data_IF_382541201978
#
_entry.id   IF_382541201978
#
_cell.length_a   1.000
_cell.length_b   1.000
_cell.length_c   1.000
_cell.angle_alpha   90.00
_cell.angle_beta   90.00
_cell.angle_gamma   90.00
#
_symmetry.space_group_name_H-M   'P 1'
#
loop_
_entity.id
_entity.type
_entity.pdbx_description
1 polymer ?
#
# COMPACT_ATOMS: atom_id res chain seq x y z
N UNK A 1 -12.58 -40.10 12.54
CA UNK A 1 -12.14 -39.92 11.44
C UNK A 1 -11.39 -38.73 11.49
N UNK A 2 -10.13 -38.40 13.23
CA UNK A 2 -9.70 -37.28 13.41
C UNK A 2 -8.83 -36.36 12.25
N UNK A 3 -9.08 -35.44 12.61
CA UNK A 3 -8.55 -34.27 11.82
C UNK A 3 -7.10 -33.99 12.03
N UNK A 4 -5.87 -34.78 11.33
CA UNK A 4 -4.76 -33.96 11.72
C UNK A 4 -4.17 -32.37 11.26
N UNK A 5 -4.29 -32.25 12.40
CA UNK A 5 -4.23 -30.35 12.70
C UNK A 5 -2.84 -30.92 13.67
N UNK A 6 -1.88 -30.49 13.25
CA UNK A 6 -0.77 -30.82 13.80
C UNK A 6 0.68 -31.15 13.20
N UNK A 7 1.27 -31.10 11.75
CA UNK A 7 2.64 -31.00 11.48
C UNK A 7 2.91 -30.24 11.40
N UNK A 8 3.23 -28.91 12.67
CA UNK A 8 4.50 -28.00 12.70
C UNK A 8 5.24 -28.98 12.94
N UNK A 9 6.86 -29.32 12.16
CA UNK A 9 7.76 -30.04 12.26
C UNK A 9 8.01 -29.71 13.40
N UNK A 10 8.54 -30.87 14.12
CA UNK A 10 9.11 -31.06 15.05
C UNK A 10 10.88 -30.58 14.53
N UNK A 11 11.52 -29.54 14.47
CA UNK A 11 12.59 -28.99 14.18
C UNK A 11 13.67 -29.70 15.14
N UNK A 12 13.55 -30.21 15.97
CA UNK A 12 14.43 -31.22 16.95
C UNK A 12 14.46 -32.58 16.76
N UNK A 13 13.70 -33.14 15.92
CA UNK A 13 13.62 -34.67 15.42
C UNK A 13 14.70 -34.56 14.09
N UNK A 14 14.40 -33.78 13.30
CA UNK A 14 15.69 -33.09 12.14
C UNK A 14 17.01 -32.54 12.37
N UNK A 15 17.35 -32.28 13.55
CA UNK A 15 18.31 -31.69 14.36
C UNK A 15 19.18 -31.81 14.97
N UNK A 16 19.54 -33.05 15.10
CA UNK A 16 20.15 -33.81 16.15
C UNK A 16 21.78 -33.17 16.71
N UNK A 17 22.05 -33.39 17.81
CA UNK A 17 23.36 -32.94 18.82
C UNK A 17 24.19 -34.41 18.02
N UNK A 18 25.76 -34.24 17.96
CA UNK A 18 26.21 -34.81 17.59
C UNK A 18 27.02 -35.67 19.54
N UNK A 19 26.83 -35.09 20.37
CA UNK A 19 26.85 -34.67 21.54
C UNK A 19 25.84 -36.22 22.20
N UNK A 20 26.28 -36.97 22.76
CA UNK A 20 25.41 -38.13 23.16
C UNK A 20 24.74 -37.50 24.49
N UNK A 21 25.48 -36.69 25.40
CA UNK A 21 24.58 -36.12 26.54
C UNK A 21 23.63 -35.33 26.06
N UNK A 22 23.42 -34.34 25.23
CA UNK A 22 23.10 -33.36 24.77
C UNK A 22 21.47 -33.57 23.70
N UNK A 23 21.75 -34.68 23.15
CA UNK A 23 20.74 -35.97 22.43
C UNK A 23 20.22 -36.74 23.15
N UNK A 24 20.39 -37.43 24.50
CA UNK A 24 19.42 -37.70 25.49
C UNK A 24 18.80 -36.93 26.36
N UNK A 25 19.20 -35.87 26.70
CA UNK A 25 18.29 -34.90 26.86
C UNK A 25 17.15 -34.28 26.30
N UNK A 26 17.74 -34.00 24.77
CA UNK A 26 16.53 -33.64 23.82
C UNK A 26 15.69 -34.86 23.89
N UNK A 27 15.53 -36.03 23.90
CA UNK A 27 14.92 -36.73 23.63
C UNK A 27 13.86 -36.99 24.36
N UNK A 28 14.53 -36.74 25.86
CA UNK A 28 13.56 -36.83 27.12
C UNK A 28 12.80 -35.82 27.02
N UNK A 29 13.09 -34.38 26.84
CA UNK A 29 12.35 -33.53 26.67
C UNK A 29 11.03 -33.67 25.83
N UNK A 30 11.22 -33.94 24.95
CA UNK A 30 10.67 -34.08 23.70
C UNK A 30 9.31 -35.61 24.38
N UNK A 31 9.66 -36.56 24.77
CA UNK A 31 9.16 -37.01 25.63
C UNK A 31 8.24 -36.93 26.38
N UNK A 32 8.34 -35.41 27.45
CA UNK A 32 7.49 -34.84 28.82
C UNK A 32 6.92 -33.45 27.51
N UNK A 33 7.25 -33.42 27.23
CA UNK A 33 6.16 -32.49 26.31
C UNK A 33 4.60 -32.51 25.94
N UNK A 34 3.70 -32.10 26.91
CA UNK A 34 2.78 -31.98 26.23
C UNK A 34 1.73 -30.61 26.03
N UNK A 35 1.52 -30.32 24.91
CA UNK A 35 0.90 -29.20 24.31
C UNK A 35 -0.44 -29.31 24.80
N UNK A 36 -0.95 -28.18 25.91
CA UNK A 36 -2.37 -28.05 26.15
C UNK A 36 -3.16 -26.82 24.73
N UNK A 37 -3.91 -27.04 24.32
CA UNK A 37 -4.57 -26.11 23.32
C UNK A 37 -4.56 -24.60 24.18
N UNK A 38 -3.94 -23.55 23.79
CA UNK A 38 -4.33 -22.32 24.07
C UNK A 38 -5.64 -21.78 24.09
N UNK A 39 -6.77 -21.57 25.08
CA UNK A 39 -7.82 -21.55 25.27
C UNK A 39 -8.01 -19.79 25.11
N UNK A 40 -7.25 -19.20 25.44
CA UNK A 40 -7.31 -17.84 25.75
C UNK A 40 -7.78 -16.85 24.38
N UNK A 41 -9.01 -16.41 25.02
CA UNK A 41 -9.43 -15.45 24.08
C UNK A 41 -8.84 -14.23 24.08
N UNK A 42 -7.64 -13.79 23.04
CA UNK A 42 -7.00 -12.59 22.90
C UNK A 42 -7.45 -11.29 22.62
N UNK A 43 -8.17 -11.37 23.98
CA UNK A 43 -9.28 -10.05 24.57
C UNK A 43 -8.12 -9.43 25.82
N UNK A 44 -7.77 -8.67 25.60
CA UNK A 44 -7.68 -7.65 26.96
C UNK A 44 -7.60 -6.84 26.89
N UNK A 45 -8.48 -5.96 28.33
CA UNK A 45 -8.89 -4.51 28.37
C UNK A 45 -7.45 -3.29 28.90
N UNK A 46 -7.53 -2.70 28.11
CA UNK A 46 -5.94 -1.45 28.50
C UNK A 46 -6.67 -0.64 29.51
N UNK A 47 -6.13 -1.05 30.97
CA UNK A 47 -6.90 -0.20 32.28
C UNK A 47 -6.01 1.11 32.31
N UNK A 48 -4.90 1.24 32.16
CA UNK A 48 -4.26 2.27 32.05
C UNK A 48 -3.00 2.33 30.98
N UNK A 49 -2.45 3.54 30.39
CA UNK A 49 -1.49 3.77 29.89
C UNK A 49 -0.56 4.51 30.57
N UNK A 50 0.84 4.13 31.27
CA UNK A 50 1.58 4.66 32.42
C UNK A 50 3.00 5.70 31.29
N UNK A 51 3.67 6.37 31.42
CA UNK A 51 5.14 6.65 31.01
C UNK A 51 6.14 5.70 31.73
N UNK A 52 6.79 4.89 31.02
CA UNK A 52 7.67 3.77 31.07
C UNK A 52 8.94 4.02 30.88
N UNK A 53 9.47 5.56 30.25
CA UNK A 53 10.56 5.60 30.34
C UNK A 53 11.14 5.35 29.03
N UNK A 54 12.49 5.31 28.28
CA UNK A 54 12.92 5.65 27.17
C UNK A 54 13.92 4.61 26.98
N UNK A 55 14.05 3.34 26.40
CA UNK A 55 15.00 2.34 25.92
C UNK A 55 15.61 2.03 24.40
N UNK A 56 15.93 1.92 23.81
CA UNK A 56 16.55 1.79 22.67
C UNK A 56 16.30 0.71 22.07
N UNK A 57 15.45 0.77 21.39
CA UNK A 57 14.58 -0.56 20.72
C UNK A 57 15.70 -1.07 19.69
N UNK A 58 16.02 -2.71 19.47
CA UNK A 58 16.12 -3.42 18.45
C UNK A 58 15.60 -3.18 17.40
N UNK A 59 16.16 -3.22 15.86
CA UNK A 59 15.37 -3.35 14.27
C UNK A 59 14.73 -4.48 14.61
N UNK A 60 13.34 -4.47 14.32
CA UNK A 60 11.87 -5.14 13.89
C UNK A 60 12.30 -6.13 12.79
N UNK A 61 13.33 -5.66 11.87
CA UNK A 61 13.67 -6.54 10.73
C UNK A 61 13.96 -8.24 11.29
N UNK A 62 13.54 -9.01 10.96
CA UNK A 62 13.91 -10.25 10.82
C UNK A 62 14.88 -10.60 9.70
N UNK A 63 16.12 -10.51 10.43
CA UNK A 63 17.47 -11.38 9.84
C UNK A 63 17.00 -12.04 8.59
N UNK A 64 17.45 -11.94 7.14
CA UNK A 64 17.20 -13.32 6.23
C UNK A 64 16.36 -12.93 5.80
N UNK A 65 15.37 -12.43 6.16
CA UNK A 65 13.36 -12.45 5.40
C UNK A 65 13.52 -10.67 5.38
N UNK A 66 12.86 -10.20 4.33
CA UNK A 66 12.48 -9.23 4.30
C UNK A 66 10.84 -9.28 4.79
N UNK A 67 10.71 -9.18 6.28
CA UNK A 67 9.59 -9.00 6.82
C UNK A 67 10.00 -8.37 8.03
N UNK A 68 8.88 -7.84 8.89
CA UNK A 68 8.53 -6.62 10.21
C UNK A 68 7.83 -7.96 10.80
N UNK A 69 8.45 -8.08 12.26
CA UNK A 69 7.76 -8.53 13.27
C UNK A 69 7.20 -7.63 14.31
N UNK A 70 5.66 -7.70 13.99
CA UNK A 70 4.87 -6.84 15.28
C UNK A 70 4.45 -7.57 16.10
N UNK A 71 5.46 -8.12 17.30
CA UNK A 71 4.39 -8.83 18.08
C UNK A 71 3.75 -10.00 17.55
N UNK A 72 4.47 -10.92 16.53
CA UNK A 72 4.33 -12.27 16.45
C UNK A 72 3.40 -12.13 14.90
N UNK A 73 2.83 -11.03 14.46
CA UNK A 73 2.44 -10.47 13.16
C UNK A 73 3.86 -10.54 12.67
N UNK A 74 4.39 -11.09 11.62
CA UNK A 74 4.61 -10.74 10.48
C UNK A 74 4.44 -10.49 9.58
N UNK A 75 4.51 -8.80 9.21
CA UNK A 75 4.40 -7.96 8.12
C UNK A 75 5.37 -7.87 7.40
N UNK A 76 4.77 -8.86 5.77
CA UNK A 76 5.62 -8.57 4.82
C UNK A 76 5.79 -7.46 3.99
N UNK A 77 6.66 -7.25 2.93
CA UNK A 77 6.85 -5.86 2.31
C UNK A 77 5.32 -4.64 2.06
N UNK A 78 5.63 -3.91 1.87
CA UNK A 78 4.43 -2.50 1.56
C UNK A 78 3.27 -2.93 2.54
N UNK A 79 3.07 -3.52 3.68
CA UNK A 79 1.90 -3.01 4.35
C UNK A 79 0.46 -3.10 3.83
N UNK A 80 0.75 -3.25 2.93
CA UNK A 80 -1.23 -3.46 2.01
C UNK A 80 -1.95 -4.36 2.42
N UNK A 81 -1.42 -5.27 2.59
CA UNK A 81 -2.02 -7.04 3.24
C UNK A 81 -1.76 -7.58 4.41
N UNK A 82 -2.12 -7.44 5.26
CA UNK A 82 -2.01 -8.06 6.50
C UNK A 82 -2.66 -9.82 6.16
N UNK A 83 -1.88 -10.31 6.00
CA UNK A 83 -2.04 -11.63 5.51
C UNK A 83 -1.42 -12.82 7.39
N UNK A 84 -2.44 -13.48 7.15
CA UNK A 84 -2.59 -15.06 7.87
C UNK A 84 -1.14 -16.08 8.00
N UNK A 85 -0.71 -16.86 8.29
CA UNK A 85 -0.32 -17.65 8.02
C UNK A 85 -0.59 -19.16 6.99
N UNK A 86 0.34 -18.72 5.46
CA UNK A 86 0.13 -19.34 4.43
C UNK A 86 -1.02 -18.70 3.54
N UNK A 87 -1.56 -17.87 3.99
CA UNK A 87 -2.50 -17.18 2.89
C UNK A 87 -1.35 -16.58 2.26
N UNK A 88 -2.60 -15.83 1.00
CA UNK A 88 -1.55 -14.99 -0.53
C UNK A 88 -3.04 -14.17 -0.59
N UNK A 89 -2.86 -13.22 -1.74
CA UNK A 89 -3.66 -12.60 -2.53
C UNK A 89 -3.46 -12.19 -3.83
N UNK A 90 -4.48 -11.98 -4.45
CA UNK A 90 -3.98 -11.73 -5.79
C UNK A 90 -4.47 -10.22 -5.90
N UNK A 91 -3.29 -9.01 -6.40
CA UNK A 91 -3.66 -7.92 -6.21
C UNK A 91 -3.84 -7.32 -7.69
N UNK A 92 -4.76 -6.55 -8.22
CA UNK A 92 -4.71 -5.52 -9.02
C UNK A 92 -4.81 -3.89 -8.90
N UNK A 93 -4.53 -3.13 -9.75
CA UNK A 93 -4.55 -1.69 -9.77
C UNK A 93 -5.20 -1.14 -10.86
N UNK A 94 -6.67 -0.04 -10.93
CA UNK A 94 -6.95 0.76 -11.48
C UNK A 94 -6.45 2.01 -11.98
N UNK A 95 -6.01 2.01 -13.02
CA UNK A 95 -5.37 3.69 -13.81
C UNK A 95 -6.79 4.61 -13.53
N UNK A 96 -6.88 5.07 -12.17
CA UNK A 96 -8.15 5.97 -12.13
C UNK A 96 -8.03 7.80 -13.27
N UNK A 97 -6.29 7.90 -13.88
CA UNK A 97 -6.69 9.11 -14.52
C UNK A 97 -7.07 9.03 -16.03
N UNK A 98 -7.61 7.20 -16.64
CA UNK A 98 -8.25 7.39 -17.36
C UNK A 98 -10.00 7.81 -17.66
N UNK A 99 -10.07 7.83 -16.27
CA UNK A 99 -11.68 7.49 -16.28
C UNK A 99 -11.90 9.47 -15.52
N UNK A 100 -11.48 9.99 -16.66
CA UNK A 100 -12.22 12.22 -16.68
C UNK A 100 -13.23 12.02 -17.88
N UNK A 101 -13.92 12.51 -17.68
CA UNK A 101 -15.15 13.06 -18.78
C UNK A 101 -15.28 14.86 -18.75
N UNK A 102 -15.98 15.48 -19.31
CA UNK A 102 -16.52 16.61 -19.41
C UNK A 102 -15.46 17.61 -20.15
N UNK A 103 -15.83 19.10 -20.46
CA UNK A 103 -14.86 20.23 -21.07
C UNK A 103 -13.50 20.08 -20.12
N UNK A 104 -12.40 20.71 -20.73
CA UNK A 104 -11.61 20.97 -20.15
C UNK A 104 -11.47 22.09 -19.00
N UNK A 105 -12.10 22.43 -18.99
CA UNK A 105 -12.86 23.83 -17.67
C UNK A 105 -13.33 23.05 -16.44
N UNK A 106 -14.10 21.90 -16.87
CA UNK A 106 -15.09 21.62 -15.62
C UNK A 106 -15.08 19.69 -15.83
N UNK A 107 -13.63 19.46 -15.73
CA UNK A 107 -13.73 17.96 -15.81
C UNK A 107 -13.84 17.13 -14.46
N UNK A 108 -14.66 15.94 -14.86
CA UNK A 108 -15.09 14.92 -13.89
C UNK A 108 -15.17 13.43 -13.68
N UNK A 109 -14.77 13.07 -12.60
CA UNK A 109 -14.62 11.41 -12.61
C UNK A 109 -15.95 10.66 -13.47
N UNK A 110 -15.69 9.80 -14.62
CA UNK A 110 -16.47 9.16 -15.70
C UNK A 110 -16.80 7.90 -14.45
N UNK A 111 -17.81 8.01 -13.56
CA UNK A 111 -17.80 6.80 -12.41
C UNK A 111 -18.63 5.53 -13.41
N UNK A 112 -19.55 5.65 -14.12
CA UNK A 112 -20.46 4.93 -14.95
C UNK A 112 -19.25 3.74 -15.55
N UNK A 113 -18.30 4.37 -16.01
CA UNK A 113 -17.29 3.54 -17.00
C UNK A 113 -16.06 2.91 -15.89
N UNK A 114 -16.13 3.52 -14.83
CA UNK A 114 -14.74 2.84 -13.90
C UNK A 114 -15.90 2.03 -13.08
N UNK A 115 -17.49 1.61 -12.77
CA UNK A 115 -17.95 0.36 -12.47
C UNK A 115 -17.82 -0.36 -13.05
N UNK A 116 -18.06 -0.75 -14.39
CA UNK A 116 -17.71 -1.47 -15.55
C UNK A 116 -16.60 -2.09 -15.43
N UNK A 117 -15.34 -1.09 -15.35
CA UNK A 117 -13.97 -1.90 -15.09
C UNK A 117 -13.66 -2.42 -13.72
N UNK A 118 -14.24 -2.05 -12.47
CA UNK A 118 -14.16 -2.66 -11.47
C UNK A 118 -14.91 -4.19 -11.24
N UNK A 119 -16.00 -4.12 -11.67
CA UNK A 119 -16.79 -5.22 -11.82
C UNK A 119 -15.76 -6.26 -12.61
N UNK A 120 -15.27 -6.24 -14.00
CA UNK A 120 -14.28 -7.13 -14.68
C UNK A 120 -12.71 -7.15 -13.72
N UNK A 121 -11.94 -6.27 -13.22
CA UNK A 121 -11.04 -6.34 -12.08
C UNK A 121 -11.67 -7.47 -11.02
N UNK A 122 -12.61 -7.26 -10.54
CA UNK A 122 -12.67 -7.90 -9.12
C UNK A 122 -13.14 -9.81 -9.60
N UNK A 123 -13.63 -9.88 -10.97
CA UNK A 123 -13.90 -11.25 -11.23
C UNK A 123 -12.44 -11.63 -12.39
N UNK A 124 -11.58 -11.02 -12.67
CA UNK A 124 -10.25 -10.88 -13.50
C UNK A 124 -9.70 -11.57 -11.64
N UNK A 125 -9.41 -11.31 -11.06
CA UNK A 125 -8.48 -11.32 -10.01
C UNK A 125 -9.41 -12.75 -8.86
N UNK A 126 -10.38 -12.40 -8.99
CA UNK A 126 -11.07 -13.79 -8.59
C UNK A 126 -10.49 -15.25 -9.56
N UNK A 127 -10.56 -14.88 -10.84
CA UNK A 127 -10.01 -16.03 -11.65
C UNK A 127 -9.02 -16.31 -11.67
N UNK A 128 -8.05 -15.39 -11.13
CA UNK A 128 -6.37 -15.70 -10.99
C UNK A 128 -6.43 -16.79 -10.16
N UNK A 129 -7.08 -17.07 -8.36
CA UNK A 129 -7.01 -17.70 -7.68
C UNK A 129 -7.23 -19.10 -8.14
N UNK A 130 -8.12 -19.23 -9.26
CA UNK A 130 -8.16 -20.49 -9.49
C UNK A 130 -7.02 -21.13 -10.38
N UNK A 131 -6.59 -20.15 -11.10
CA UNK A 131 -5.56 -20.64 -12.39
C UNK A 131 -4.13 -20.43 -11.77
N UNK A 132 -4.19 -19.54 -10.81
CA UNK A 132 -2.59 -19.69 -9.64
C UNK A 132 -1.77 -20.99 -9.86
N UNK A 133 -0.59 -21.49 -9.81
CA UNK A 133 0.35 -22.52 -9.64
C UNK A 133 1.17 -21.76 -7.91
N UNK A 134 0.23 -22.59 -6.83
CA UNK A 134 0.99 -22.40 -5.79
C UNK A 134 2.17 -23.26 -5.52
N UNK A 135 2.99 -22.62 -4.80
CA UNK A 135 4.55 -23.29 -4.74
C UNK A 135 4.23 -24.71 -3.40
N UNK A 136 3.35 -24.37 -2.32
CA UNK A 136 2.61 -25.21 -1.42
C UNK A 136 2.16 -25.37 -1.37
N UNK A 137 1.12 -26.95 -1.43
CA UNK A 137 -0.23 -26.99 -0.63
C UNK A 137 -1.06 -26.43 0.59
N UNK A 138 -0.29 -26.04 1.42
CA UNK A 138 -1.32 -25.21 2.61
C UNK A 138 -1.53 -24.01 1.96
N UNK A 139 -0.58 -23.37 0.91
CA UNK A 139 -1.16 -21.95 0.93
C UNK A 139 -2.22 -22.18 -0.28
N UNK A 140 -2.29 -23.50 -1.06
CA UNK A 140 -3.39 -23.65 -2.34
C UNK A 140 -4.90 -23.70 -1.19
N UNK A 141 -4.59 -24.70 -0.55
CA UNK A 141 -5.92 -24.63 0.73
C UNK A 141 -6.12 -23.48 1.10
N UNK A 142 -5.27 -22.90 1.87
CA UNK A 142 -6.10 -21.24 2.07
C UNK A 142 -6.43 -20.66 1.46
N UNK A 143 -5.58 -20.18 0.67
CA UNK A 143 -5.83 -19.39 -0.97
C UNK A 143 -7.41 -19.44 -1.19
N UNK A 144 -7.61 -20.64 -1.90
CA UNK A 144 -8.80 -21.44 -1.99
C UNK A 144 -10.12 -21.26 -1.06
N UNK A 145 -9.68 -21.25 -0.23
CA UNK A 145 -10.43 -21.39 1.10
C UNK A 145 -10.92 -19.89 1.66
N UNK A 146 -9.97 -18.61 1.40
CA UNK A 146 -10.68 -17.38 2.03
C UNK A 146 -10.49 -16.55 0.69
N UNK A 147 -10.36 -16.93 -0.47
CA UNK A 147 -10.47 -16.16 -1.73
C UNK A 147 -10.15 -15.06 -1.87
N UNK A 148 -8.78 -14.20 -1.27
CA UNK A 148 -8.43 -12.85 -0.82
C UNK A 148 -8.37 -12.18 -2.16
N UNK A 149 -8.90 -11.17 -2.73
CA UNK A 149 -8.15 -10.07 -3.22
C UNK A 149 -8.04 -9.25 -2.53
N UNK A 150 -7.31 -8.13 -3.79
CA UNK A 150 -6.93 -7.18 -3.18
C UNK A 150 -6.67 -5.64 -4.59
N UNK A 151 -7.79 -5.45 -5.18
CA UNK A 151 -8.31 -4.43 -5.71
C UNK A 151 -8.21 -3.00 -5.08
N UNK A 152 -6.91 -2.49 -6.07
CA UNK A 152 -6.70 -1.11 -5.77
C UNK A 152 -6.58 -0.07 -7.05
N UNK A 153 -6.00 1.23 -6.59
CA UNK A 153 -5.99 2.08 -7.54
C UNK A 153 -4.70 2.60 -7.82
N UNK A 154 -4.80 3.28 -8.82
CA UNK A 154 -2.95 4.32 -9.33
C UNK A 154 -3.33 5.21 -10.14
N UNK A 155 -2.43 6.55 -10.48
CA UNK A 155 -3.10 7.17 -11.17
C UNK A 155 -3.56 8.55 -10.08
N UNK A 156 -3.45 8.37 -9.44
CA UNK A 156 -4.42 9.46 -8.37
C UNK A 156 -4.11 10.52 -8.16
N UNK A 157 -2.74 11.08 -8.32
CA UNK A 157 -2.29 12.55 -8.65
C UNK A 157 -2.23 12.84 -9.91
N UNK A 158 -2.44 11.96 -11.10
CA UNK A 158 -3.11 12.23 -12.27
C UNK A 158 -4.54 12.86 -12.50
N UNK A 159 -4.98 11.76 -11.81
CA UNK A 159 -6.56 12.28 -12.03
C UNK A 159 -6.22 13.69 -11.26
N UNK A 160 -6.07 13.92 -10.25
CA UNK A 160 -6.75 14.76 -9.32
C UNK A 160 -5.74 16.08 -10.07
N UNK A 161 -4.58 16.39 -11.21
CA UNK A 161 -4.01 17.22 -12.16
C UNK A 161 -5.01 17.16 -13.36
N UNK A 162 -5.69 16.33 -13.93
CA UNK A 162 -7.02 16.37 -14.49
C UNK A 162 -7.99 17.42 -13.99
N UNK A 163 -8.09 17.19 -12.59
CA UNK A 163 -9.37 17.48 -12.57
C UNK A 163 -9.14 19.10 -11.83
N UNK A 164 -7.93 20.02 -12.00
CA UNK A 164 -7.19 20.85 -11.49
C UNK A 164 -7.10 21.51 -9.89
N UNK A 165 -7.42 19.77 -9.06
CA UNK A 165 -6.97 20.08 -7.93
C UNK A 165 -5.82 19.86 -7.46
N UNK A 166 -5.18 20.57 -6.44
CA UNK A 166 -3.90 20.37 -5.49
C UNK A 166 -3.96 19.38 -4.51
N UNK A 167 -3.32 18.28 -4.69
CA UNK A 167 -3.20 17.24 -3.50
C UNK A 167 -3.26 17.28 -1.80
N UNK A 168 -2.51 19.04 -1.92
CA UNK A 168 -2.83 19.36 -0.66
C UNK A 168 -3.62 20.16 -0.08
N UNK A 169 -4.75 19.86 -0.33
CA UNK A 169 -6.62 20.37 -0.06
C UNK A 169 -6.96 19.47 0.23
N UNK A 170 -8.18 19.89 1.19
CA UNK A 170 -9.31 18.91 1.78
C UNK A 170 -10.09 18.41 0.24
N UNK A 171 -10.17 19.26 -0.73
CA UNK A 171 -10.86 19.28 -1.83
C UNK A 171 -9.98 17.52 -2.69
N UNK A 172 -8.81 17.44 -2.06
CA UNK A 172 -8.09 16.19 -2.69
C UNK A 172 -8.41 14.94 -2.21
N UNK A 173 -8.77 15.49 -0.57
CA UNK A 173 -9.29 14.23 0.77
C UNK A 173 -10.18 14.34 0.09
N UNK A 174 -11.30 14.63 0.19
CA UNK A 174 -12.53 14.69 -0.17
C UNK A 174 -13.03 14.07 -1.40
N UNK A 175 -11.97 14.10 -2.89
CA UNK A 175 -12.06 13.37 -3.82
C UNK A 175 -11.83 12.18 -3.89
N UNK A 176 -10.49 11.75 -2.79
CA UNK A 176 -9.66 10.46 -2.66
C UNK A 176 -10.82 9.46 -1.70
N UNK A 177 -11.68 10.01 -0.92
CA UNK A 177 -12.61 9.52 -0.29
C UNK A 177 -13.43 9.42 -0.71
N UNK A 178 -14.58 10.26 -1.62
CA UNK A 178 -15.44 9.71 -2.25
C UNK A 178 -15.22 8.56 -3.77
N UNK A 179 -13.99 8.33 -4.35
CA UNK A 179 -13.32 7.40 -5.12
C UNK A 179 -13.16 5.90 -4.75
N UNK A 180 -12.72 6.06 -3.06
CA UNK A 180 -12.38 4.80 -2.59
C UNK A 180 -13.24 4.27 -2.07
N UNK A 181 -14.25 4.95 -1.44
CA UNK A 181 -15.79 4.57 -0.91
C UNK A 181 -16.73 3.72 -2.38
N UNK A 182 -16.68 4.74 -3.42
CA UNK A 182 -17.16 4.22 -4.60
C UNK A 182 -16.74 2.88 -5.35
N UNK A 183 -14.94 2.94 -5.21
CA UNK A 183 -14.30 2.04 -6.01
C UNK A 183 -14.30 0.34 -4.51
N UNK A 184 -14.77 0.72 -3.26
CA UNK A 184 -14.94 -0.36 -2.17
C UNK A 184 -16.21 -0.96 -2.43
N UNK A 185 -17.41 -0.01 -2.74
CA UNK A 185 -19.17 -0.24 -3.25
C UNK A 185 -19.11 -1.22 -4.04
N UNK A 186 -18.44 -1.00 -5.20
CA UNK A 186 -18.79 -1.05 -6.49
C UNK A 186 -17.97 -3.30 -6.70
N UNK A 187 -16.63 -2.71 -5.93
CA UNK A 187 -16.02 -4.01 -5.81
C UNK A 187 -16.92 -5.29 -5.17
N UNK A 188 -17.30 -4.79 -4.22
CA UNK A 188 -18.13 -5.93 -3.06
C UNK A 188 -19.42 -6.13 -3.56
N UNK A 189 -20.24 -5.30 -4.49
CA UNK A 189 -20.89 -5.50 -5.00
C UNK A 189 -20.89 -6.48 -6.24
N UNK A 190 -19.60 -6.84 -6.99
CA UNK A 190 -19.45 -7.31 -8.14
C UNK A 190 -18.70 -8.68 -7.55
N UNK A 191 -18.54 -8.69 -6.02
CA UNK A 191 -17.73 -9.83 -5.44
C UNK A 191 -19.24 -10.67 -4.92
N UNK A 192 -20.37 -10.01 -4.64
CA UNK A 192 -21.60 -10.75 -3.80
C UNK A 192 -22.53 -11.45 -5.24
N UNK A 193 -22.21 -10.25 -6.47
CA UNK A 193 -22.91 -11.21 -7.51
C UNK A 193 -21.79 -12.27 -8.29
N UNK A 194 -20.82 -12.35 -7.95
CA UNK A 194 -19.81 -13.85 -8.54
C UNK A 194 -20.26 -14.47 -7.37
N UNK A 195 -20.39 -14.48 -5.92
CA UNK A 195 -21.06 -15.05 -4.73
C UNK A 195 -22.77 -16.41 -5.41
N UNK A 196 -23.61 -14.75 -6.16
CA UNK A 196 -24.73 -15.49 -6.60
C UNK A 196 -24.58 -17.16 -7.60
N UNK A 197 -23.38 -16.57 -8.72
CA UNK A 197 -22.87 -17.55 -9.34
C UNK A 197 -22.06 -18.42 -9.34
N UNK A 198 -21.01 -18.70 -8.34
CA UNK A 198 -19.87 -19.19 -8.04
C UNK A 198 -20.22 -19.88 -6.67
N UNK A 199 -20.78 -19.62 -5.26
CA UNK A 199 -21.01 -19.61 -4.13
C UNK A 199 -20.43 -18.64 -3.34
N UNK A 200 -20.60 -18.50 -1.89
CA UNK A 200 -19.45 -17.60 -0.72
C UNK A 200 -18.39 -18.27 -1.13
N UNK A 201 -16.85 -17.46 -0.65
CA UNK A 201 -15.72 -18.35 -0.43
C UNK A 201 -16.15 -19.45 0.72
N UNK A 202 -15.46 -20.56 0.79
CA UNK A 202 -15.57 -21.84 1.45
C UNK A 202 -15.09 -21.37 2.97
N UNK A 203 -14.67 -20.61 3.53
CA UNK A 203 -14.39 -20.51 4.64
C UNK A 203 -15.34 -19.04 5.33
N UNK A 204 -16.66 -18.77 4.76
CA UNK A 204 -17.53 -17.71 4.63
C UNK A 204 -18.10 -18.45 6.29
N UNK A 205 -18.29 -19.32 6.61
CA UNK A 205 -19.06 -19.91 7.65
C UNK A 205 -17.67 -19.65 9.18
N UNK A 206 -18.48 -18.25 9.98
CA UNK A 206 -17.66 -18.37 11.53
C UNK A 206 -16.98 -16.76 11.00
N UNK A 207 -16.79 -16.65 9.83
CA UNK A 207 -16.21 -15.02 9.33
C UNK A 207 -16.84 -14.25 10.33
N UNK A 208 -16.32 -12.73 10.01
CA UNK A 208 -17.10 -11.56 10.48
C UNK A 208 -18.43 -11.35 8.93
N UNK A 209 -17.94 -11.57 7.77
CA UNK A 209 -19.03 -11.38 6.77
C UNK A 209 -20.71 -12.33 6.75
N UNK A 210 -20.01 -13.49 7.58
CA UNK A 210 -21.13 -13.80 7.87
C UNK A 210 -22.42 -12.98 9.49
N UNK A 211 -21.72 -13.17 10.16
CA UNK A 211 -22.28 -12.08 11.48
C UNK A 211 -22.77 -11.10 10.32
N UNK A 212 -22.09 -10.15 9.35
CA UNK A 212 -22.73 -9.04 8.64
C UNK A 212 -23.75 -9.45 7.94
N UNK A 213 -23.92 -10.60 7.33
CA UNK A 213 -25.31 -10.99 6.87
C UNK A 213 -24.19 -10.87 5.37
N UNK A 214 -23.29 -10.62 4.76
CA UNK A 214 -22.56 -9.63 3.51
C UNK A 214 -22.19 -11.02 2.52
N UNK A 215 -22.79 -11.59 1.94
CA UNK A 215 -22.42 -13.13 0.93
C UNK A 215 -21.71 -12.49 -0.28
N UNK A 216 -20.51 -12.59 0.03
CA UNK A 216 -19.16 -11.93 -0.41
C UNK A 216 -18.78 -13.60 -1.31
N UNK A 217 -17.95 -13.36 -2.52
CA UNK A 217 -17.35 -14.21 -3.15
C UNK A 217 -15.90 -14.39 -3.14
N UNK A 218 -15.50 -13.35 -1.92
CA UNK A 218 -14.06 -13.24 -1.64
C UNK A 218 -13.95 -12.93 -0.44
N UNK A 219 -13.15 -12.70 0.99
CA UNK A 219 -12.96 -12.94 2.35
C UNK A 219 -12.60 -10.93 2.47
N UNK A 220 -11.91 -10.87 1.20
CA UNK A 220 -11.47 -9.16 1.42
C UNK A 220 -11.13 -9.02 -0.51
N UNK A 221 -11.82 -7.90 -0.83
CA UNK A 221 -11.44 -7.25 -2.05
C UNK A 221 -11.05 -6.05 -2.34
N UNK A 222 -11.09 -5.19 -1.38
CA UNK A 222 -10.22 -3.60 -1.28
C UNK A 222 -8.93 -3.54 -0.78
N UNK A 223 -7.73 -2.87 -1.52
CA UNK A 223 -6.50 -2.71 -0.74
C UNK A 223 -5.87 -1.34 -1.60
N UNK A 224 -4.75 -0.83 -1.08
CA UNK A 224 -4.14 0.39 -1.73
C UNK A 224 -2.30 -0.30 -1.88
N UNK A 225 -2.05 -0.74 -3.06
CA UNK A 225 -0.90 -1.57 -3.20
C UNK A 225 0.18 -0.15 -3.41
N UNK A 226 1.55 -0.41 -3.02
CA UNK A 226 2.27 -0.25 -4.09
C UNK A 226 2.43 -0.40 -5.49
N UNK A 227 2.47 0.46 -6.53
CA UNK A 227 2.48 0.71 -8.18
C UNK A 227 3.66 0.71 -8.96
N UNK A 228 4.96 0.34 -8.48
CA UNK A 228 6.00 1.37 -8.43
C UNK A 228 6.57 0.86 -9.92
N UNK A 229 6.29 -0.74 -10.36
CA UNK A 229 6.51 -0.91 -11.48
C UNK A 229 5.25 -1.01 -12.57
N UNK A 230 3.96 -1.12 -12.28
CA UNK A 230 3.13 -1.29 -12.72
C UNK A 230 2.72 0.30 -13.46
N UNK A 231 2.44 1.17 -12.43
CA UNK A 231 2.31 2.45 -12.78
C UNK A 231 3.21 3.23 -14.14
N UNK A 232 4.34 2.80 -13.88
CA UNK A 232 5.78 2.88 -15.26
C UNK A 232 4.99 2.16 -16.50
N UNK A 233 4.51 0.75 -16.32
CA UNK A 233 4.09 0.42 -17.85
C UNK A 233 2.81 0.96 -17.93
N UNK A 234 1.77 1.09 -16.90
CA UNK A 234 0.75 2.37 -17.31
C UNK A 234 0.77 3.65 -17.40
N UNK A 235 1.96 4.28 -17.41
CA UNK A 235 2.23 5.73 -17.51
C UNK A 235 1.60 6.44 -16.83
N UNK A 236 1.56 6.68 -15.27
CA UNK A 236 0.27 7.43 -14.49
C UNK A 236 1.46 7.76 -13.19
N UNK A 237 0.96 8.18 -12.34
CA UNK A 237 1.63 8.31 -10.74
C UNK A 237 0.83 7.02 -9.98
N UNK A 238 2.34 6.22 -8.96
CA UNK A 238 2.26 5.34 -8.25
C UNK A 238 1.21 5.22 -7.36
N UNK A 239 -0.05 4.68 -7.48
CA UNK A 239 -1.15 4.23 -6.02
C UNK A 239 -1.52 5.87 -5.99
N UNK A 240 -1.74 6.08 -4.48
CA UNK A 240 -2.22 7.20 -3.91
C UNK A 240 -1.25 8.43 -3.80
N UNK A 241 0.02 8.09 -4.10
CA UNK A 241 1.34 8.76 -3.95
C UNK A 241 0.60 10.21 -4.75
N UNK A 242 1.54 11.10 -4.14
CA UNK A 242 1.55 12.10 -4.88
C UNK A 242 2.53 12.64 -5.92
N UNK A 243 3.06 13.15 -6.98
CA UNK A 243 4.18 13.41 -7.66
C UNK A 243 5.29 13.07 -6.80
N UNK A 244 6.38 12.08 -6.94
CA UNK A 244 7.97 12.57 -6.49
C UNK A 244 8.74 13.99 -6.88
N UNK A 245 8.61 13.86 -8.20
CA UNK A 245 9.09 15.26 -9.05
C UNK A 245 8.25 14.88 -10.24
N UNK A 246 8.22 16.61 -10.75
CA UNK A 246 7.39 16.88 -11.61
C UNK A 246 8.61 16.71 -13.07
N UNK A 247 9.64 16.42 -12.41
CA UNK A 247 11.42 16.10 -13.75
C UNK A 247 11.86 15.20 -13.01
N UNK A 248 11.80 13.66 -13.73
CA UNK A 248 12.34 13.33 -13.11
C UNK A 248 13.46 12.17 -14.25
N UNK A 249 14.73 11.91 -13.53
CA UNK A 249 15.77 11.16 -14.90
C UNK A 249 15.83 9.95 -14.70
N UNK A 250 15.47 9.04 -15.72
CA UNK A 250 15.69 7.75 -16.19
C UNK A 250 17.20 7.44 -17.06
N UNK A 251 17.54 6.71 -16.12
CA UNK A 251 19.02 5.97 -16.41
C UNK A 251 18.26 5.00 -17.69
N UNK A 252 18.56 4.97 -19.07
CA UNK A 252 18.85 3.86 -19.54
C UNK A 252 19.74 3.39 -19.99
N UNK A 253 20.15 2.23 -20.92
CA UNK A 253 21.23 1.43 -21.52
C UNK A 253 22.04 2.48 -21.89
N UNK A 254 23.62 2.11 -21.31
CA UNK A 254 24.82 2.71 -21.72
C UNK A 254 24.79 4.27 -20.73
N UNK A 255 24.37 3.80 -19.74
CA UNK A 255 24.57 5.08 -18.66
C UNK A 255 23.56 6.39 -18.75
N UNK A 256 22.95 6.26 -20.42
CA UNK A 256 22.41 7.80 -20.72
C UNK A 256 21.06 8.28 -19.56
N UNK A 257 21.40 9.33 -19.37
CA UNK A 257 20.74 10.19 -18.47
C UNK A 257 19.49 10.62 -19.05
N UNK A 258 18.19 10.23 -19.21
CA UNK A 258 16.91 11.04 -20.01
C UNK A 258 16.12 11.52 -18.57
N UNK A 259 16.11 13.05 -18.67
CA UNK A 259 15.51 14.00 -17.88
C UNK A 259 13.93 13.77 -18.47
N UNK A 260 13.10 13.73 -18.03
CA UNK A 260 11.80 13.96 -18.50
C UNK A 260 10.72 14.64 -17.70
N UNK A 261 9.93 15.65 -18.37
CA UNK A 261 8.77 16.59 -17.43
C UNK A 261 7.78 15.68 -17.57
N UNK A 262 7.11 15.92 -16.12
CA UNK A 262 5.61 14.88 -16.54
C UNK A 262 4.45 15.63 -17.57
N UNK A 263 4.08 15.01 -18.37
CA UNK A 263 3.37 14.84 -19.82
C UNK A 263 2.43 16.03 -19.44
N UNK A 264 1.48 15.98 -18.48
CA UNK A 264 0.60 17.01 -18.15
C UNK A 264 1.05 18.51 -18.07
N UNK A 265 2.45 18.83 -17.17
CA UNK A 265 2.60 20.26 -16.56
C UNK A 265 3.25 20.51 -18.31
N UNK A 266 3.89 19.57 -18.96
CA UNK A 266 4.63 20.19 -20.19
C UNK A 266 3.88 20.49 -21.20
N UNK A 267 2.84 19.70 -20.94
CA UNK A 267 1.66 20.33 -22.05
C UNK A 267 1.02 22.20 -21.31
N UNK A 268 0.82 22.22 -20.44
CA UNK A 268 0.18 23.42 -19.67
C UNK A 268 1.39 24.09 -19.78
N UNK A 269 2.76 23.98 -19.39
CA UNK A 269 3.64 25.02 -19.82
C UNK A 269 3.73 25.35 -21.07
N UNK A 270 3.56 24.58 -22.46
CA UNK A 270 4.01 25.01 -23.68
C UNK A 270 2.78 26.11 -23.79
N UNK A 271 1.20 25.43 -23.41
CA UNK A 271 0.28 25.91 -23.77
C UNK A 271 0.63 27.77 -23.20
N UNK A 272 1.00 27.86 -22.11
CA UNK A 272 1.44 28.95 -21.96
C UNK A 272 3.10 29.67 -22.10
N UNK A 273 3.38 29.39 -23.13
CA UNK A 273 4.91 29.68 -24.21
C UNK A 273 5.81 29.82 -23.26
N UNK A 274 6.13 29.11 -22.08
CA UNK A 274 7.12 29.19 -20.98
C UNK A 274 7.89 28.35 -21.38
N UNK A 275 7.51 27.14 -22.29
CA UNK A 275 8.44 26.40 -22.31
C UNK A 275 9.88 26.80 -23.28
N UNK A 276 10.91 26.33 -22.74
CA UNK A 276 12.50 26.40 -23.64
C UNK A 276 13.09 25.17 -23.11
N UNK A 277 14.52 25.36 -23.24
CA UNK A 277 15.43 24.39 -22.94
C UNK A 277 16.20 25.09 -21.41
N UNK A 278 16.37 25.93 -21.76
CA UNK A 278 16.48 26.69 -20.19
C UNK A 278 15.63 26.58 -19.27
N UNK A 279 14.30 26.28 -19.45
CA UNK A 279 12.76 26.12 -18.61
C UNK A 279 13.50 24.94 -17.99
N UNK A 280 13.57 23.85 -18.72
CA UNK A 280 13.56 22.69 -18.67
C UNK A 280 14.61 21.92 -17.92
N UNK A 281 15.99 22.84 -18.04
CA UNK A 281 17.24 22.21 -17.47
C UNK A 281 16.70 23.28 -16.00
N UNK A 282 16.31 24.31 -15.65
CA UNK A 282 16.09 24.95 -14.12
C UNK A 282 14.87 24.17 -13.78
N UNK A 283 13.78 23.94 -14.31
CA UNK A 283 13.05 22.50 -13.38
C UNK A 283 14.02 21.65 -13.03
N UNK A 284 14.84 20.89 -13.96
CA UNK A 284 15.26 19.88 -13.52
C UNK A 284 16.80 19.92 -12.50
N UNK A 285 17.08 20.58 -12.38
CA UNK A 285 18.16 21.21 -11.45
C UNK A 285 17.40 21.71 -9.84
N UNK A 286 15.84 21.90 -9.62
CA UNK A 286 15.17 22.01 -8.73
C UNK A 286 14.33 20.88 -8.43
N UNK A 287 13.77 20.25 -6.89
CA UNK A 287 13.34 19.44 -6.15
C UNK A 287 11.69 19.40 -6.36
N UNK A 288 11.77 20.90 -6.18
CA UNK A 288 10.60 21.22 -6.55
C UNK A 288 10.30 22.58 -7.64
N UNK A 289 9.14 22.66 -7.93
CA UNK A 289 9.07 24.08 -8.76
C UNK A 289 8.16 24.76 -7.80
N UNK A 290 8.04 25.15 -6.56
CA UNK A 290 7.22 26.14 -5.52
C UNK A 290 7.93 27.45 -5.62
N UNK A 291 9.44 27.58 -5.86
CA UNK A 291 10.16 28.35 -5.67
C UNK A 291 10.46 29.32 -7.22
N UNK A 292 10.29 28.98 -8.43
CA UNK A 292 10.03 28.89 -9.56
C UNK A 292 9.44 30.16 -9.85
N UNK A 293 9.85 31.39 -9.42
CA UNK A 293 8.50 32.79 -10.01
C UNK A 293 8.14 32.84 -11.08
N UNK A 294 9.14 32.24 -12.39
CA UNK A 294 8.54 32.31 -13.73
C UNK A 294 7.57 31.23 -14.08
N UNK A 295 7.35 30.34 -12.94
CA UNK A 295 6.03 29.46 -13.11
C UNK A 295 4.73 29.98 -12.69
N UNK A 296 3.60 30.34 -13.42
CA UNK A 296 1.95 30.80 -12.44
C UNK A 296 2.13 29.98 -11.67
N UNK A 297 1.48 30.58 -10.21
CA UNK A 297 1.40 30.29 -9.29
C UNK A 297 0.03 29.62 -9.43
N UNK A 298 -0.65 29.49 -10.12
CA UNK A 298 -2.00 28.32 -10.30
C UNK A 298 -1.22 26.95 -10.78
N UNK A 299 -0.25 26.92 -11.95
CA UNK A 299 0.57 25.92 -12.07
C UNK A 299 1.61 25.38 -10.69
N UNK A 300 1.88 26.41 -10.04
CA UNK A 300 3.28 25.97 -9.14
C UNK A 300 1.67 24.95 -8.07
N UNK A 301 0.53 25.65 -7.45
CA UNK A 301 0.03 25.34 -6.68
C UNK A 301 -0.52 23.50 -6.95
N UNK A 302 -0.66 23.65 -8.61
CA UNK A 302 -1.60 22.31 -9.04
C UNK A 302 -0.22 21.36 -8.81
N UNK A 303 0.87 21.03 -9.17
CA UNK A 303 2.12 20.52 -9.18
C UNK A 303 2.83 20.46 -7.75
N UNK A 304 2.11 20.31 -7.28
CA UNK A 304 2.55 19.75 -6.04
C UNK A 304 3.62 18.71 -5.60
N UNK A 305 4.90 18.56 -5.42
CA UNK A 305 5.63 16.83 -5.04
C UNK A 305 5.38 16.26 -3.71
N UNK A 306 6.01 15.40 -3.34
CA UNK A 306 5.65 14.50 -2.33
C UNK A 306 6.79 15.23 -1.11
N UNK A 307 7.58 16.35 -1.48
CA UNK A 307 7.99 17.17 -0.46
C UNK A 307 7.79 18.47 -0.55
N UNK A 308 6.95 18.73 -1.46
CA UNK A 308 5.51 20.10 -0.83
C UNK A 308 4.61 19.64 -0.14
N UNK A 309 4.00 18.54 -0.33
CA UNK A 309 3.11 17.96 0.79
C UNK A 309 3.73 17.63 2.53
N UNK A 310 3.11 18.68 3.53
CA UNK A 310 3.00 18.13 4.94
C UNK A 310 3.19 16.69 5.25
N UNK A 311 3.92 15.88 6.18
CA UNK A 311 3.20 15.24 6.73
C UNK A 311 2.08 14.59 7.33
N UNK A 312 1.65 15.97 8.12
CA UNK A 312 -0.09 15.72 8.86
C UNK A 312 -0.51 15.60 7.20
N UNK A 313 -0.94 16.10 6.00
CA UNK A 313 -1.70 16.22 5.02
C UNK A 313 -1.00 14.42 3.97
N UNK A 314 -0.11 14.48 4.38
CA UNK A 314 0.11 12.41 3.51
C UNK A 314 -0.60 11.97 4.55
N UNK A 315 -0.60 11.92 5.85
CA UNK A 315 -1.01 10.94 6.79
C UNK A 315 -2.95 10.61 6.46
N UNK A 316 -3.62 11.92 6.33
CA UNK A 316 -4.87 12.56 6.06
C UNK A 316 -5.35 11.74 5.06
N UNK A 317 -4.19 12.00 4.08
CA UNK A 317 -4.57 10.96 2.92
C UNK A 317 -4.44 9.44 2.81
N UNK A 318 -3.45 8.91 3.53
CA UNK A 318 -3.63 7.75 3.86
C UNK A 318 -4.93 7.27 4.39
N UNK A 319 -5.52 7.60 5.38
CA UNK A 319 -6.44 7.94 6.16
C UNK A 319 -8.17 7.38 5.36
N UNK A 320 -8.31 8.87 4.67
CA UNK A 320 -9.08 8.46 3.81
C UNK A 320 -9.49 7.88 2.57
N UNK A 321 -8.43 6.93 2.33
CA UNK A 321 -8.45 5.39 1.31
C UNK A 321 -8.53 4.48 2.83
N UNK A 322 -8.14 4.47 3.86
CA UNK A 322 -7.86 3.38 4.56
C UNK A 322 -9.27 2.98 4.79
N UNK A 323 -10.29 4.40 4.99
CA UNK A 323 -11.67 4.00 5.71
C UNK A 323 -12.28 2.90 5.20
N UNK A 324 -12.25 3.08 3.34
CA UNK A 324 -12.95 2.26 2.54
C UNK A 324 -12.11 0.46 1.76
N UNK A 325 -10.95 0.54 3.23
CA UNK A 325 -10.14 -0.80 2.63
C UNK A 325 -9.89 -1.80 3.17
N UNK A 326 -10.30 -3.33 2.94
CA UNK A 326 -10.79 -4.01 3.37
C UNK A 326 -9.27 -4.86 4.26
N UNK A 327 -8.59 -3.96 3.74
CA UNK A 327 -6.75 -4.63 3.58
C UNK A 327 -6.03 -3.63 4.59
N UNK A 328 -4.80 -3.58 4.20
CA UNK A 328 -4.23 -1.89 4.65
C UNK A 328 -3.66 -1.14 3.18
N UNK A 329 -3.29 -0.04 3.32
CA UNK A 329 -3.06 1.09 2.42
C UNK A 329 -1.48 1.52 2.31
N UNK A 330 -0.89 0.98 0.95
CA UNK A 330 0.78 1.63 1.29
C UNK A 330 0.81 2.89 0.56
N UNK A 331 1.12 3.84 1.72
CA UNK A 331 1.63 4.87 1.67
C UNK A 331 2.61 5.47 2.04
N UNK A 332 3.93 6.25 1.71
CA UNK A 332 5.10 6.76 2.04
C UNK A 332 4.56 8.25 3.37
N UNK A 333 4.50 8.46 3.83
CA UNK A 333 4.90 9.48 4.62
C UNK A 333 6.15 10.42 4.38
N UNK A 334 6.50 11.13 3.72
CA UNK A 334 7.50 11.60 3.63
C UNK A 334 7.88 12.75 4.50
N UNK A 335 9.03 13.32 5.10
CA UNK A 335 9.28 14.14 6.04
C UNK A 335 10.58 14.27 5.69
N UNK A 336 10.75 16.15 5.70
CA UNK A 336 11.97 16.64 5.45
C UNK A 336 13.11 16.39 6.40
N UNK A 337 14.43 16.70 5.84
CA UNK A 337 15.48 16.57 6.33
C UNK A 337 16.04 17.01 8.05
N UNK A 338 15.02 17.96 8.24
CA UNK A 338 15.31 18.60 8.97
C UNK A 338 14.11 18.02 10.33
N UNK A 339 13.10 17.33 9.71
CA UNK A 339 12.42 16.60 10.53
C UNK A 339 12.37 15.89 11.57
N UNK A 340 12.37 16.53 12.99
CA UNK A 340 12.67 15.83 14.30
C UNK A 340 11.81 14.53 14.19
N UNK A 341 12.97 13.90 15.91
CA UNK A 341 11.68 12.33 16.49
C UNK A 341 10.36 12.75 16.72
N UNK A 342 10.51 14.11 17.25
CA UNK A 342 9.01 14.65 17.63
C UNK A 342 7.84 14.90 16.89
N UNK A 343 7.96 15.03 15.15
CA UNK A 343 7.56 14.73 13.86
C UNK A 343 7.16 13.85 13.31
N UNK A 344 8.10 13.00 13.67
CA UNK A 344 7.79 11.35 13.42
C UNK A 344 6.35 10.62 13.69
N UNK A 345 6.89 10.88 15.78
CA UNK A 345 5.64 10.77 16.66
C UNK A 345 4.61 11.02 16.55
N UNK A 346 4.40 12.58 15.97
CA UNK A 346 3.40 12.85 15.71
C UNK A 346 2.59 12.26 14.16
N UNK A 347 3.22 12.44 13.34
CA UNK A 347 3.02 11.62 12.42
C UNK A 347 2.15 9.98 12.86
N UNK A 348 2.43 9.25 13.48
CA UNK A 348 2.31 7.64 14.21
C UNK A 348 1.09 7.87 15.00
N UNK A 349 0.85 8.53 15.77
CA UNK A 349 -0.15 9.23 16.73
C UNK A 349 -1.02 9.63 15.88
N UNK A 350 -1.25 10.56 15.08
CA UNK A 350 -2.25 11.36 14.23
C UNK A 350 -2.71 9.96 13.36
N UNK A 351 -1.97 9.06 12.92
CA UNK A 351 -2.64 7.80 11.94
C UNK A 351 -3.02 6.82 13.02
N UNK A 352 -2.54 6.57 13.78
CA UNK A 352 -3.66 6.17 15.03
C UNK A 352 -4.78 6.59 15.63
N UNK A 353 -4.39 7.96 15.33
CA UNK A 353 -5.92 8.66 16.34
C UNK A 353 -7.00 8.63 14.48
N UNK A 354 -6.92 8.56 13.61
CA UNK A 354 -7.53 8.54 12.43
C UNK A 354 -8.01 7.24 11.48
N UNK A 355 -7.31 6.42 12.78
CA UNK A 355 -7.57 4.65 12.52
C UNK A 355 -6.96 3.91 11.28
N UNK A 356 -5.41 4.81 10.64
CA UNK A 356 -4.85 3.89 9.91
C UNK A 356 -4.14 2.44 10.57
N UNK A 357 -4.51 1.24 9.84
CA UNK A 357 -3.96 0.03 9.92
C UNK A 357 -2.70 0.10 10.12
N UNK A 358 -1.83 0.75 9.52
CA UNK A 358 0.05 1.11 9.73
C UNK A 358 0.20 2.23 9.19
N UNK A 359 1.35 2.59 9.21
CA UNK A 359 1.81 3.62 8.62
C UNK A 359 3.64 3.33 8.41
N UNK A 360 3.95 4.01 7.14
CA UNK A 360 5.69 4.15 7.14
C UNK A 360 5.83 5.05 6.62
N UNK A 361 7.28 6.33 6.99
CA UNK A 361 7.82 7.46 7.13
C UNK A 361 8.82 7.28 6.40
N UNK A 362 9.25 7.62 5.39
CA UNK A 362 10.81 8.49 4.90
C UNK A 362 11.08 9.76 5.24
N UNK A 363 11.91 9.77 6.39
CA UNK A 363 12.48 11.17 6.27
C UNK A 363 13.36 11.06 4.88
N UNK A 364 13.91 12.35 4.31
CA UNK A 364 14.67 12.73 3.41
C UNK A 364 16.11 12.64 3.61
N UNK A 365 17.19 12.45 3.55
CA UNK A 365 18.38 12.25 4.09
C UNK A 365 18.55 10.86 4.92
N UNK A 366 17.72 10.39 5.44
CA UNK A 366 18.05 9.22 6.92
C UNK A 366 18.51 7.85 5.85
N UNK A 367 18.49 7.91 4.56
CA UNK A 367 19.74 6.71 3.81
C UNK A 367 20.71 7.05 3.33
N UNK A 368 22.18 6.75 2.88
CA UNK A 368 22.44 6.75 1.80
C UNK A 368 22.14 6.75 0.20
N UNK A 369 21.36 5.65 0.41
CA UNK A 369 21.07 5.52 -1.35
C UNK A 369 19.28 5.49 -1.27
N UNK A 370 18.75 6.36 -2.60
CA UNK A 370 17.61 6.45 -1.98
C UNK A 370 16.79 5.77 -3.81
N UNK A 371 15.77 5.16 -3.84
CA UNK A 371 15.47 4.34 -5.06
C UNK A 371 14.62 5.43 -5.65
N UNK A 372 14.26 6.80 -5.46
CA UNK A 372 13.64 7.86 -6.56
C UNK A 372 14.47 8.71 -6.11
N UNK A 373 14.99 9.61 -6.84
CA UNK A 373 15.77 10.94 -7.31
C UNK A 373 15.25 11.68 -7.66
N UNK A 374 15.30 12.75 -7.38
CA UNK A 374 14.27 14.19 -8.03
C UNK A 374 16.18 15.12 -8.71
N UNK A 375 15.37 15.40 -9.78
CA UNK A 375 16.53 16.02 -10.39
C UNK A 375 17.95 14.96 -10.97
N UNK A 376 19.04 16.03 -11.00
CA UNK A 376 20.19 15.79 -11.49
C UNK A 376 21.22 15.05 -9.78
N UNK A 377 20.33 15.51 -9.26
CA UNK A 377 20.67 15.18 -7.70
C UNK A 377 20.85 14.03 -6.93
N UNK A 378 21.69 13.02 -6.56
CA UNK A 378 21.63 11.36 -5.55
C UNK A 378 20.54 11.72 -4.91
N UNK A 379 20.04 12.95 -3.89
CA UNK A 379 19.54 12.68 -2.62
C UNK A 379 18.79 13.64 -2.77
N UNK A 380 17.29 13.81 -2.92
CA UNK A 380 16.36 14.98 -1.92
C UNK A 380 16.33 14.22 -0.62
#
# INVERSE_FOLDING_TARGET
>A
MEREAGKNIRPALNIGFSDSTKAAKLSLLLDAYRRHLNRERFLARVESVTEDGIEDVFDVLVPGLHAFDANGFLAHNCGEQPLLPYESCTLGSINVARFITGPARAPRIEYDRLAETIRTAVRFLDNVIDMNRYPLPEIEAITRGNRKIGLGLMGFADLLIKLNIPYDTDEALATGERLMRFLREQAHAASADLAKDRGVFPNFKGSRLESEGQRLRNATVTTIAPTGTISIIADCSPGIEPLYGVSFVRTVMDGVRLVTLHPEFLRRVRAAGLYSQRFRDRVSANESIQGLSEIPSDLRRLFVTAHDVTPEHHVRMQAVFQKYSDSGVSKTINLPATATKADVASAFLLAYRLGCKGITVFRSGSREQQVLSCANIQYC
#
